data_IF_331548729815
#
_entry.id   IF_331548729815
#
_cell.length_a   1.000
_cell.length_b   1.000
_cell.length_c   1.000
_cell.angle_alpha   90.00
_cell.angle_beta   90.00
_cell.angle_gamma   90.00
#
_symmetry.space_group_name_H-M   'P 1'
#
loop_
_entity.id
_entity.type
_entity.pdbx_description
1 polymer ?
#
# COMPACT_ATOMS: atom_id res chain seq x y z
N UNK A 1 17.51 -4.89 9.97
CA UNK A 1 16.83 -4.27 11.37
C UNK A 1 15.87 -5.16 12.27
N UNK A 2 14.81 -5.61 11.49
CA UNK A 2 13.81 -6.24 12.73
C UNK A 2 14.02 -7.29 13.05
N UNK A 3 14.44 -8.06 12.64
CA UNK A 3 15.00 -9.22 12.95
C UNK A 3 16.23 -9.13 14.29
N UNK A 4 16.65 -8.19 14.09
CA UNK A 4 17.87 -7.95 15.10
C UNK A 4 16.62 -7.42 16.68
N UNK A 5 15.45 -6.47 16.18
CA UNK A 5 14.58 -5.97 17.62
C UNK A 5 14.17 -7.44 17.88
N UNK A 6 13.72 -8.08 17.15
CA UNK A 6 13.12 -9.22 17.58
C UNK A 6 13.70 -10.02 18.67
N UNK A 7 14.65 -10.36 18.47
CA UNK A 7 16.23 -10.84 18.87
C UNK A 7 16.04 -10.43 20.03
N UNK A 8 16.30 -9.11 20.21
CA UNK A 8 16.77 -8.99 21.10
C UNK A 8 15.75 -8.51 21.95
N UNK A 9 14.34 -8.29 21.80
CA UNK A 9 13.29 -8.29 22.68
C UNK A 9 13.07 -9.84 23.05
N UNK A 10 13.37 -10.97 22.58
CA UNK A 10 13.24 -12.09 22.93
C UNK A 10 14.47 -12.38 23.86
N UNK A 11 15.91 -12.24 23.92
CA UNK A 11 17.11 -12.06 24.79
C UNK A 11 16.63 -11.09 26.12
N UNK A 12 15.48 -10.35 26.10
CA UNK A 12 15.26 -9.69 27.47
C UNK A 12 14.20 -10.57 27.99
N UNK A 13 13.32 -10.86 27.30
CA UNK A 13 12.31 -12.03 28.09
C UNK A 13 10.77 -10.91 27.52
N UNK A 14 11.12 -9.58 26.98
CA UNK A 14 9.73 -8.59 26.49
C UNK A 14 9.35 -8.57 25.02
N UNK A 15 7.73 -8.55 25.50
CA UNK A 15 6.77 -8.27 24.13
C UNK A 15 7.71 -7.26 23.24
N UNK A 16 7.33 -7.32 22.60
CA UNK A 16 7.65 -5.88 21.49
C UNK A 16 6.43 -5.14 20.14
N UNK A 17 6.41 -4.25 20.43
CA UNK A 17 5.75 -3.47 19.38
C UNK A 17 6.74 -2.61 18.54
N UNK A 18 6.62 -2.76 16.89
CA UNK A 18 7.13 -2.52 15.76
C UNK A 18 6.63 -1.78 15.14
N UNK A 19 7.46 -0.60 14.71
CA UNK A 19 6.41 0.16 14.50
C UNK A 19 7.37 0.78 12.80
N UNK A 20 6.61 0.66 11.43
CA UNK A 20 7.24 1.18 10.53
C UNK A 20 6.26 2.28 9.55
N UNK A 21 7.10 2.76 9.75
CA UNK A 21 6.87 4.72 9.07
C UNK A 21 7.87 4.37 7.56
N UNK A 22 7.27 3.39 6.73
CA UNK A 22 8.54 3.29 5.79
C UNK A 22 7.50 2.73 4.52
N UNK A 23 7.05 3.14 3.07
CA UNK A 23 6.57 2.23 2.54
C UNK A 23 6.96 2.21 0.74
N UNK A 24 6.93 1.98 -0.06
CA UNK A 24 6.67 1.95 -1.67
C UNK A 24 5.69 1.19 -2.40
N UNK A 25 5.70 1.56 -3.35
CA UNK A 25 4.62 1.03 -4.42
C UNK A 25 5.20 -0.39 -5.29
N UNK A 26 6.38 -0.53 -5.16
CA UNK A 26 6.83 -2.10 -6.07
C UNK A 26 6.52 -3.02 -5.55
N UNK A 27 5.45 -3.95 -6.47
CA UNK A 27 4.87 -5.03 -5.88
C UNK A 27 3.60 -5.13 -6.23
N UNK A 28 2.47 -6.47 -6.00
CA UNK A 28 1.42 -6.27 -6.72
C UNK A 28 0.35 -6.15 -5.67
N UNK A 29 0.83 -5.18 -4.99
CA UNK A 29 -0.36 -5.14 -3.59
C UNK A 29 -0.99 -6.15 -3.32
N UNK A 30 -0.70 -7.25 -3.35
CA UNK A 30 -1.56 -8.77 -2.84
C UNK A 30 -0.87 -8.80 -1.43
N UNK A 31 0.13 -8.52 -0.83
CA UNK A 31 0.41 -9.22 0.08
C UNK A 31 1.74 -10.14 0.10
N UNK A 32 1.61 -10.21 -1.07
CA UNK A 32 3.06 -11.37 -1.61
C UNK A 32 4.61 -11.17 -2.06
N UNK A 33 4.83 -10.02 -1.66
CA UNK A 33 6.24 -9.64 -2.26
C UNK A 33 6.84 -9.99 -1.45
N UNK A 34 8.33 -10.51 -1.66
CA UNK A 34 9.23 -11.08 -0.41
C UNK A 34 9.23 -10.39 0.90
N UNK A 35 9.16 -8.94 0.53
CA UNK A 35 9.51 -8.40 1.92
C UNK A 35 7.98 -8.47 2.64
N UNK A 36 6.79 -8.67 2.39
CA UNK A 36 5.64 -8.41 2.98
C UNK A 36 5.60 -10.26 3.26
N UNK A 37 6.14 -11.23 2.73
CA UNK A 37 6.17 -12.38 3.12
C UNK A 37 7.22 -12.56 4.53
N UNK A 38 8.33 -12.04 4.34
CA UNK A 38 9.37 -12.03 5.53
C UNK A 38 8.44 -11.01 6.59
N UNK A 39 7.71 -9.91 6.52
CA UNK A 39 7.56 -9.03 7.25
C UNK A 39 6.38 -9.88 8.46
N UNK A 40 5.58 -10.83 7.57
CA UNK A 40 4.54 -11.40 8.15
C UNK A 40 5.32 -12.70 9.18
N UNK A 41 6.13 -13.11 8.56
CA UNK A 41 7.00 -14.70 9.27
C UNK A 41 7.47 -13.71 10.35
N UNK A 42 8.14 -12.42 10.26
CA UNK A 42 8.44 -11.50 11.68
C UNK A 42 7.40 -11.58 12.83
N UNK A 43 6.25 -11.22 12.18
CA UNK A 43 5.12 -10.95 13.05
C UNK A 43 4.65 -12.01 13.66
N UNK A 44 5.14 -12.91 13.23
CA UNK A 44 4.86 -14.89 13.73
C UNK A 44 5.60 -14.94 14.98
N UNK A 45 6.75 -14.23 15.21
CA UNK A 45 7.83 -14.80 15.50
C UNK A 45 7.65 -14.08 17.15
N UNK A 46 7.72 -14.49 18.38
CA UNK A 46 7.95 -14.03 19.39
C UNK A 46 6.48 -13.68 20.09
N UNK A 47 6.55 -12.44 21.18
CA UNK A 47 5.64 -12.27 21.01
C UNK A 47 5.54 -10.35 20.99
N UNK A 48 5.23 -10.61 19.70
CA UNK A 48 5.60 -9.24 18.51
C UNK A 48 4.05 -8.58 18.28
N UNK A 49 4.49 -7.51 18.04
CA UNK A 49 3.18 -6.58 16.93
C UNK A 49 3.69 -6.00 16.21
N UNK A 50 3.38 -5.81 14.32
CA UNK A 50 4.09 -5.34 13.85
C UNK A 50 3.20 -4.10 13.38
N UNK A 51 3.43 -2.88 13.26
CA UNK A 51 2.23 -1.76 12.89
C UNK A 51 2.85 -1.14 11.72
N UNK A 52 2.35 -0.68 10.83
CA UNK A 52 2.58 -0.20 9.06
C UNK A 52 1.95 0.89 9.20
N UNK A 53 2.41 2.10 8.69
CA UNK A 53 1.59 3.12 8.29
C UNK A 53 1.12 2.69 6.37
N UNK A 54 -0.04 2.88 6.40
CA UNK A 54 -1.24 2.65 4.67
C UNK A 54 -0.59 3.45 3.39
N UNK A 55 0.64 4.44 3.61
CA UNK A 55 1.26 5.36 2.59
C UNK A 55 0.25 6.77 2.53
N UNK A 56 1.11 7.93 2.23
CA UNK A 56 0.32 8.66 1.62
C UNK A 56 -0.19 9.05 0.22
N UNK A 57 -0.34 7.72 -0.63
CA UNK A 57 -1.10 8.00 -1.95
C UNK A 57 -1.83 8.48 -2.65
N UNK A 58 -3.23 8.58 -1.55
CA UNK A 58 -4.35 7.67 -1.46
C UNK A 58 -5.08 9.34 -2.58
N UNK A 59 -4.76 10.49 -2.31
CA UNK A 59 -5.11 11.68 -3.69
C UNK A 59 -3.79 12.12 -4.86
N UNK A 60 -2.74 11.13 -4.93
CA UNK A 60 -1.74 11.37 -5.82
C UNK A 60 -2.27 11.10 -6.95
N UNK A 61 -3.25 10.35 -7.30
CA UNK A 61 -3.23 9.55 -8.64
C UNK A 61 -1.91 9.05 -9.41
N UNK A 62 -1.79 8.30 -8.77
CA UNK A 62 -0.62 7.37 -8.77
C UNK A 62 -0.81 6.35 -9.06
N UNK A 63 -2.23 5.55 -8.99
CA UNK A 63 -2.61 4.40 -9.25
C UNK A 63 -3.74 4.28 -10.69
N UNK A 64 -3.47 3.21 -11.22
CA UNK A 64 -4.68 3.07 -12.46
C UNK A 64 -4.84 1.82 -12.22
N UNK A 65 -6.53 1.77 -12.38
CA UNK A 65 -6.83 -0.22 -12.92
C UNK A 65 -7.58 -0.26 -13.85
N UNK A 66 -7.54 -1.21 -14.89
CA UNK A 66 -8.31 -1.67 -16.02
C UNK A 66 -9.13 -2.86 -16.16
N UNK A 67 -9.91 -2.72 -16.38
CA UNK A 67 -10.63 -4.48 -16.59
C UNK A 67 -10.79 -4.67 -18.04
N UNK A 68 -9.68 -5.65 -19.07
CA UNK A 68 -9.66 -5.68 -20.38
C UNK A 68 -10.64 -7.42 -20.39
N UNK A 69 -10.77 -7.03 -21.75
CA UNK A 69 -11.67 -7.68 -22.47
C UNK A 69 -11.62 -8.20 -23.76
N UNK A 70 -11.85 -9.35 -23.97
CA UNK A 70 -11.38 -10.17 -25.52
C UNK A 70 -11.95 -9.22 -26.57
N UNK A 71 -10.91 -8.81 -27.67
CA UNK A 71 -11.35 -8.02 -28.92
C UNK A 71 -11.77 -6.44 -28.47
N UNK A 72 -11.34 -5.82 -27.50
CA UNK A 72 -11.76 -4.65 -27.37
C UNK A 72 -10.10 -4.07 -26.63
N UNK A 73 -9.66 -3.41 -27.57
CA UNK A 73 -8.43 -2.40 -27.40
C UNK A 73 -8.94 -1.29 -26.07
N UNK A 74 -7.81 -1.26 -25.17
CA UNK A 74 -8.12 -0.45 -24.12
C UNK A 74 -7.14 0.71 -24.14
N UNK A 75 -6.97 2.20 -24.15
CA UNK A 75 -5.94 3.09 -23.66
C UNK A 75 -6.19 3.49 -22.16
N UNK A 76 -5.02 4.13 -22.07
CA UNK A 76 -4.81 4.50 -20.60
C UNK A 76 -3.74 5.71 -20.85
N UNK A 77 -4.01 6.83 -20.03
CA UNK A 77 -2.96 8.21 -20.34
C UNK A 77 -2.82 8.69 -19.24
N UNK A 78 -1.60 9.28 -19.04
CA UNK A 78 -0.77 10.07 -17.89
C UNK A 78 -0.02 10.98 -18.70
N UNK A 79 -0.02 11.38 -17.59
CA UNK A 79 1.10 13.21 -17.76
C UNK A 79 2.37 12.72 -17.17
N UNK A 80 3.68 13.29 -17.88
CA UNK A 80 4.58 13.13 -17.39
C UNK A 80 5.02 14.96 -17.06
N UNK A 81 5.08 14.87 -15.92
CA UNK A 81 5.68 16.68 -15.41
C UNK A 81 6.77 17.08 -15.94
N UNK A 82 7.26 18.77 -15.92
CA UNK A 82 8.40 19.02 -16.80
C UNK A 82 9.08 19.11 -15.68
N UNK A 83 10.45 18.44 -16.05
CA UNK A 83 11.43 18.01 -14.93
C UNK A 83 11.43 17.12 -14.35
N UNK A 84 11.22 15.55 -14.92
CA UNK A 84 11.02 14.32 -14.95
C UNK A 84 12.17 13.93 -15.08
N UNK A 85 13.25 13.14 -14.05
CA UNK A 85 14.65 12.79 -14.39
C UNK A 85 14.10 11.36 -14.88
N UNK A 86 13.51 10.61 -14.14
CA UNK A 86 12.95 9.45 -14.67
C UNK A 86 11.36 8.99 -14.02
N UNK A 87 11.60 7.83 -15.34
CA UNK A 87 9.53 7.15 -14.73
C UNK A 87 9.65 5.89 -14.58
N UNK A 88 9.51 4.97 -13.81
CA UNK A 88 9.25 3.30 -13.70
C UNK A 88 7.55 3.46 -13.60
N UNK A 89 6.87 2.58 -14.07
CA UNK A 89 5.68 2.23 -14.48
C UNK A 89 5.88 1.06 -14.17
N UNK A 90 4.56 0.25 -13.32
CA UNK A 90 4.81 -1.38 -13.26
C UNK A 90 3.42 -1.65 -13.39
N UNK A 91 2.96 -2.75 -14.04
CA UNK A 91 1.95 -3.05 -14.92
C UNK A 91 1.62 -4.54 -14.23
N UNK A 92 0.66 -4.93 -13.50
CA UNK A 92 0.58 -6.20 -12.84
C UNK A 92 -0.44 -6.87 -13.59
N UNK A 93 -0.62 -7.87 -14.13
CA UNK A 93 -1.64 -8.79 -14.79
C UNK A 93 -2.25 -10.11 -14.16
N UNK A 94 -3.09 -10.85 -14.52
CA UNK A 94 -2.81 -12.54 -14.02
C UNK A 94 -1.71 -12.70 -15.57
N UNK A 95 -0.86 -13.94 -15.11
CA UNK A 95 0.16 -14.88 -16.16
C UNK A 95 -0.45 -15.22 -16.96
N UNK A 96 -2.14 -15.26 -17.05
CA UNK A 96 -2.71 -16.47 -17.74
C UNK A 96 -3.60 -15.40 -18.43
N UNK A 97 -3.75 -14.01 -18.63
CA UNK A 97 -3.73 -12.95 -19.55
C UNK A 97 -2.89 -12.63 -20.72
N UNK A 98 -3.42 -13.00 -21.72
CA UNK A 98 -2.36 -12.08 -23.09
C UNK A 98 -2.88 -10.74 -23.59
N UNK A 99 -1.84 -9.86 -23.68
CA UNK A 99 -2.42 -8.71 -24.36
C UNK A 99 -0.89 -8.18 -24.99
N UNK A 100 -1.29 -7.43 -26.17
CA UNK A 100 0.10 -6.88 -26.61
C UNK A 100 0.13 -4.89 -25.70
N UNK A 101 1.41 -4.66 -25.90
CA UNK A 101 1.13 -3.43 -25.11
C UNK A 101 2.20 -2.67 -26.07
N UNK A 102 1.27 -1.72 -26.23
CA UNK A 102 1.93 -0.17 -26.96
C UNK A 102 2.19 0.85 -26.05
N UNK A 103 3.17 1.75 -26.36
CA UNK A 103 3.16 2.93 -25.91
C UNK A 103 3.54 4.14 -27.18
N UNK A 104 2.61 5.12 -26.62
CA UNK A 104 2.83 6.40 -27.55
C UNK A 104 3.31 7.70 -26.88
N UNK A 105 4.21 8.26 -27.49
CA UNK A 105 4.41 9.53 -27.11
C UNK A 105 3.63 10.67 -27.44
N UNK A 106 3.77 11.62 -26.19
CA UNK A 106 3.42 13.25 -26.62
C UNK A 106 3.45 13.61 -28.28
N UNK A 107 4.55 13.62 -28.64
CA UNK A 107 4.52 13.82 -30.37
C UNK A 107 3.85 12.77 -30.87
N UNK A 108 2.98 11.79 -30.97
CA UNK A 108 2.46 11.16 -31.92
C UNK A 108 3.20 9.68 -32.04
N UNK A 109 4.51 9.59 -32.09
CA UNK A 109 4.74 8.88 -32.21
C UNK A 109 4.91 7.55 -31.39
N UNK A 110 4.77 6.35 -32.01
CA UNK A 110 4.13 4.77 -31.15
C UNK A 110 5.14 4.12 -31.20
N UNK A 111 5.73 3.55 -30.42
CA UNK A 111 6.69 1.64 -29.80
C UNK A 111 5.74 0.66 -29.41
N UNK A 112 6.50 -0.27 -29.71
CA UNK A 112 5.50 -1.78 -29.35
C UNK A 112 5.24 -2.62 -30.57
N UNK A 113 4.58 -4.09 -30.62
CA UNK A 113 4.13 -4.65 -29.37
C UNK A 113 5.69 -5.01 -28.42
N UNK A 114 5.59 -4.56 -27.11
CA UNK A 114 6.05 -4.85 -25.96
C UNK A 114 6.24 -6.59 -26.20
N UNK A 115 7.19 -7.06 -26.43
CA UNK A 115 7.34 -8.45 -26.37
C UNK A 115 7.43 -9.09 -24.92
N UNK A 116 6.49 -10.17 -24.35
CA UNK A 116 6.80 -10.99 -23.23
C UNK A 116 7.97 -12.68 -23.70
N UNK A 117 9.27 -11.54 -23.34
CA UNK A 117 10.08 -12.73 -23.47
C UNK A 117 11.48 -11.76 -22.76
N UNK A 118 12.59 -12.58 -22.25
CA UNK A 118 13.65 -11.84 -21.87
C UNK A 118 14.89 -12.03 -22.93
N UNK A 119 15.83 -10.69 -23.34
CA UNK A 119 16.22 -9.60 -21.67
C UNK A 119 15.25 -8.83 -22.15
N UNK A 120 15.49 -7.88 -20.93
CA UNK A 120 14.71 -6.26 -21.40
C UNK A 120 15.21 -5.83 -22.72
N UNK A 121 13.68 -5.65 -22.79
CA UNK A 121 13.39 -4.59 -24.70
C UNK A 121 14.07 -3.15 -24.00
N UNK A 122 14.87 -2.20 -25.46
CA UNK A 122 14.95 -1.25 -25.19
C UNK A 122 14.40 -0.76 -26.72
N UNK A 123 13.93 0.66 -26.65
CA UNK A 123 13.27 1.69 -27.03
C UNK A 123 13.74 2.92 -27.32
N UNK A 124 13.97 3.66 -28.13
CA UNK A 124 14.37 5.21 -28.27
C UNK A 124 12.87 5.62 -28.99
N UNK A 125 12.81 7.00 -28.36
CA UNK A 125 11.39 7.62 -28.64
C UNK A 125 11.52 9.15 -28.40
N UNK A 126 11.57 10.00 -28.91
CA UNK A 126 11.85 11.60 -28.60
C UNK A 126 13.55 11.50 -28.13
N UNK A 127 13.54 12.02 -26.66
CA UNK A 127 14.45 12.08 -25.85
C UNK A 127 14.57 11.02 -24.90
N UNK A 128 13.39 10.20 -25.33
CA UNK A 128 13.11 9.17 -23.68
C UNK A 128 13.64 7.99 -24.26
N UNK A 129 14.61 7.03 -23.92
CA UNK A 129 14.85 6.03 -23.64
C UNK A 129 13.94 5.14 -22.57
N UNK A 130 13.00 4.11 -23.34
CA UNK A 130 12.33 2.96 -22.57
C UNK A 130 12.89 1.40 -22.73
N UNK A 131 13.13 1.29 -21.55
CA UNK A 131 13.27 -0.11 -20.97
C UNK A 131 12.02 -1.18 -20.71
N UNK A 132 11.85 -1.94 -20.95
CA UNK A 132 10.83 -2.88 -20.89
C UNK A 132 10.86 -4.29 -20.47
N UNK A 133 10.34 -4.78 -19.09
CA UNK A 133 10.70 -6.11 -18.77
C UNK A 133 9.61 -7.01 -18.10
N UNK A 134 9.65 -8.07 -19.17
CA UNK A 134 8.23 -9.11 -18.28
C UNK A 134 8.94 -9.85 -17.41
N UNK A 135 8.42 -9.81 -16.06
CA UNK A 135 8.59 -11.00 -15.12
C UNK A 135 8.42 -12.03 -15.48
N UNK A 136 9.13 -13.00 -14.87
CA UNK A 136 8.47 -14.34 -15.01
C UNK A 136 7.47 -14.53 -14.11
N UNK A 137 6.95 -15.52 -14.47
CA UNK A 137 5.37 -16.08 -13.36
C UNK A 137 5.95 -17.28 -12.43
N UNK A 138 5.55 -17.07 -11.37
CA UNK A 138 5.92 -17.70 -9.91
C UNK A 138 5.08 -18.31 -9.02
N UNK A 139 5.55 -19.49 -8.56
CA UNK A 139 4.60 -20.55 -8.64
C UNK A 139 3.93 -20.36 -7.71
N UNK A 140 4.00 -19.06 -6.79
CA UNK A 140 3.11 -19.13 -5.53
C UNK A 140 2.26 -17.68 -5.58
N UNK A 141 2.12 -17.29 -6.78
CA UNK A 141 1.33 -15.88 -6.78
C UNK A 141 0.91 -16.14 -8.36
N UNK A 142 -0.06 -15.40 -8.42
CA UNK A 142 -1.31 -15.53 -10.22
C UNK A 142 -0.92 -14.12 -11.05
N UNK A 143 -0.26 -13.29 -10.53
CA UNK A 143 0.00 -11.58 -10.98
C UNK A 143 1.62 -12.22 -11.65
N UNK A 144 1.47 -11.53 -12.60
CA UNK A 144 2.94 -11.02 -12.98
C UNK A 144 3.16 -9.51 -13.29
N UNK A 145 4.38 -9.18 -13.29
CA UNK A 145 4.87 -7.74 -13.38
C UNK A 145 5.04 -7.72 -14.89
N UNK A 146 4.81 -6.96 -15.03
CA UNK A 146 5.66 -6.26 -16.71
C UNK A 146 5.97 -4.47 -15.70
N UNK A 147 7.38 -4.33 -15.99
CA UNK A 147 8.02 -3.57 -15.49
C UNK A 147 8.47 -2.37 -16.98
N UNK A 148 8.14 -1.29 -16.90
CA UNK A 148 8.44 -0.38 -17.91
C UNK A 148 9.10 1.00 -16.98
N UNK A 149 10.34 1.68 -17.46
CA UNK A 149 11.05 2.80 -17.00
C UNK A 149 11.16 3.43 -18.49
N UNK A 150 11.14 4.80 -18.39
CA UNK A 150 11.59 5.73 -18.73
C UNK A 150 12.63 6.58 -18.60
N UNK A 151 13.56 6.39 -19.65
CA UNK A 151 14.85 7.16 -19.09
C UNK A 151 15.19 8.51 -19.89
N UNK A 152 15.71 9.60 -19.43
CA UNK A 152 16.12 10.37 -20.06
C UNK A 152 17.30 10.56 -20.78
N UNK A 153 17.43 10.69 -22.29
CA UNK A 153 18.46 10.49 -22.83
C UNK A 153 20.11 11.94 -22.52
N UNK A 154 19.43 12.81 -22.10
CA UNK A 154 20.22 13.98 -21.18
C UNK A 154 20.10 14.03 -19.70
N UNK A 155 19.25 15.01 -19.18
CA UNK A 155 18.63 15.01 -18.07
C UNK A 155 16.84 15.01 -17.35
N UNK A 156 16.48 14.98 -17.88
CA UNK A 156 15.01 14.81 -18.30
C UNK A 156 14.18 13.66 -19.26
N UNK A 157 12.77 12.92 -18.86
CA UNK A 157 12.03 12.36 -20.08
C UNK A 157 11.65 13.39 -20.47
N UNK A 158 10.61 12.50 -21.98
CA UNK A 158 9.89 14.05 -22.43
C UNK A 158 8.40 13.89 -22.08
N UNK A 159 8.08 15.55 -21.79
CA UNK A 159 7.02 15.98 -20.70
C UNK A 159 5.91 15.88 -21.68
N UNK A 160 4.90 15.89 -21.01
CA UNK A 160 3.13 15.69 -21.87
C UNK A 160 2.24 14.38 -21.62
N UNK A 161 1.68 14.06 -22.54
CA UNK A 161 0.30 12.99 -22.27
C UNK A 161 1.31 11.74 -22.83
N UNK A 162 1.61 11.16 -22.09
CA UNK A 162 1.95 9.62 -22.60
C UNK A 162 0.09 8.63 -22.88
N UNK A 163 0.57 8.01 -23.78
CA UNK A 163 -0.83 6.87 -24.02
C UNK A 163 0.06 5.08 -23.97
N UNK A 164 -0.64 4.65 -23.05
CA UNK A 164 -0.37 2.96 -23.02
C UNK A 164 -1.97 2.35 -23.63
N UNK A 165 -1.44 1.53 -24.84
CA UNK A 165 -2.89 0.43 -25.48
C UNK A 165 -2.29 -0.56 -24.88
N UNK A 166 -3.31 -1.38 -24.85
CA UNK A 166 -3.59 -2.47 -24.32
C UNK A 166 -4.20 -3.21 -25.66
N UNK A 167 -3.61 -3.99 -26.35
CA UNK A 167 -4.33 -4.35 -27.18
C UNK A 167 -4.61 -6.39 -26.72
N UNK A 168 -5.93 -6.98 -26.29
CA UNK A 168 -5.88 -8.20 -25.93
C UNK A 168 -5.88 -9.31 -27.22
N UNK A 169 -5.15 -9.78 -26.52
CA UNK A 169 -5.32 -11.40 -27.48
C UNK A 169 -5.71 -12.73 -26.86
N UNK A 170 -5.66 -12.57 -25.25
CA UNK A 170 -6.43 -13.74 -24.66
C UNK A 170 -6.53 -13.43 -23.46
N UNK A 171 -8.10 -13.17 -22.76
CA UNK A 171 -8.26 -12.53 -21.66
C UNK A 171 -8.92 -13.57 -20.66
N UNK A 172 -8.63 -13.85 -19.61
CA UNK A 172 -9.15 -15.01 -18.77
C UNK A 172 -9.46 -14.19 -17.33
N UNK A 173 -8.94 -13.55 -16.67
CA UNK A 173 -9.78 -12.61 -15.93
C UNK A 173 -9.33 -11.05 -16.16
N UNK A 174 -8.38 -10.67 -16.42
CA UNK A 174 -8.53 -9.02 -17.58
C UNK A 174 -8.24 -8.03 -16.70
N UNK A 175 -8.32 -8.75 -15.46
CA UNK A 175 -7.88 -7.27 -14.09
C UNK A 175 -6.39 -6.77 -14.46
N UNK A 176 -6.41 -5.11 -14.74
CA UNK A 176 -4.96 -4.61 -14.89
C UNK A 176 -4.86 -3.94 -14.19
N UNK A 177 -3.93 -3.88 -13.20
CA UNK A 177 -3.16 -2.70 -12.53
C UNK A 177 -2.07 -1.71 -12.51
N UNK A 178 -1.81 -0.73 -12.06
CA UNK A 178 -0.66 0.02 -13.14
C UNK A 178 -0.30 0.77 -11.74
N UNK A 179 0.66 1.13 -11.21
CA UNK A 179 1.24 2.04 -10.44
C UNK A 179 2.78 2.77 -10.94
N UNK A 180 2.90 4.05 -10.44
CA UNK A 180 3.82 4.93 -10.72
C UNK A 180 5.10 4.92 -9.08
N UNK A 181 6.04 4.79 -9.07
CA UNK A 181 6.91 5.16 -8.04
C UNK A 181 6.05 6.14 -7.03
N UNK A 182 6.44 5.75 -5.26
CA UNK A 182 5.20 6.82 -4.33
C UNK A 182 5.70 7.73 -5.07
N UNK A 183 4.82 8.91 -4.12
CA UNK A 183 4.90 10.49 -4.68
C UNK A 183 6.44 11.22 -4.45
N UNK A 184 7.00 10.62 -3.59
CA UNK A 184 8.62 11.28 -3.33
C UNK A 184 9.32 10.96 -4.14
N UNK A 185 8.94 10.36 -4.89
CA UNK A 185 10.04 9.59 -6.28
C UNK A 185 9.67 10.35 -7.51
N UNK A 186 8.61 10.94 -8.03
CA UNK A 186 8.05 11.50 -8.83
C UNK A 186 7.31 12.89 -8.64
N UNK A 187 7.74 13.63 -9.61
CA UNK A 187 7.33 15.33 -9.93
C UNK A 187 5.62 15.55 -9.63
N UNK A 188 5.68 16.86 -8.98
CA UNK A 188 3.93 16.81 -8.87
C UNK A 188 3.30 16.56 -10.34
N UNK A 189 3.54 17.33 -11.45
CA UNK A 189 2.96 16.70 -12.32
C UNK A 189 2.74 15.78 -12.95
N UNK A 190 3.42 14.48 -12.81
CA UNK A 190 3.41 13.16 -13.36
C UNK A 190 2.34 12.76 -12.87
N UNK A 191 1.40 12.15 -13.36
CA UNK A 191 0.23 11.62 -12.77
C UNK A 191 -0.43 10.56 -13.54
N UNK A 192 -1.79 10.11 -13.12
CA UNK A 192 -2.72 9.22 -14.82
C UNK A 192 -3.64 10.51 -15.01
N UNK A 193 -4.43 10.25 -15.92
CA UNK A 193 -5.45 11.22 -15.94
C UNK A 193 -6.70 10.68 -15.76
N UNK A 194 -6.78 9.39 -15.67
CA UNK A 194 -8.32 8.51 -14.95
C UNK A 194 -7.22 7.47 -13.92
N UNK A 195 -7.33 8.25 -12.91
CA UNK A 195 -6.85 7.48 -11.78
C UNK A 195 -7.56 6.67 -10.79
N UNK A 196 -7.50 5.62 -9.83
CA UNK A 196 -7.90 4.92 -9.61
C UNK A 196 -7.58 5.43 -8.07
N UNK A 197 -8.41 5.46 -6.83
CA UNK A 197 -7.90 5.84 -5.60
C UNK A 197 -7.76 4.86 -4.62
N UNK A 198 -8.51 3.44 -5.27
CA UNK A 198 -8.20 2.72 -4.27
C UNK A 198 -6.96 1.55 -4.89
N UNK A 199 -6.73 0.37 -4.21
CA UNK A 199 -5.54 0.27 -4.42
C UNK A 199 -4.45 0.75 -4.67
N UNK A 200 -4.15 2.05 -3.28
CA UNK A 200 -3.36 2.96 -3.06
C UNK A 200 -2.42 2.84 -1.82
N UNK A 201 -2.45 1.21 -1.13
CA UNK A 201 -1.58 1.35 -0.03
C UNK A 201 -0.49 0.90 -0.30
N UNK A 202 0.70 1.14 0.07
CA UNK A 202 2.17 1.39 0.36
C UNK A 202 2.38 -0.41 0.77
N UNK A 203 3.40 -0.89 0.34
CA UNK A 203 4.16 -1.55 0.70
C UNK A 203 5.37 -1.60 1.75
N UNK A 204 5.17 -2.20 3.00
CA UNK A 204 4.51 -3.34 3.66
C UNK A 204 3.27 -3.56 3.97
N UNK A 205 2.59 -2.43 3.90
CA UNK A 205 1.31 -2.00 4.87
C UNK A 205 0.42 -3.39 3.69
N UNK A 206 0.30 -3.90 2.52
CA UNK A 206 -0.59 -4.84 2.46
C UNK A 206 -0.10 -6.51 3.01
N UNK A 207 1.07 -6.22 4.07
CA UNK A 207 1.06 -7.73 4.58
C UNK A 207 0.03 -7.92 5.27
N UNK A 208 -0.17 -9.52 5.70
CA UNK A 208 -1.18 -9.96 6.23
C UNK A 208 -1.59 -9.89 7.70
N UNK A 209 -0.02 -10.19 8.16
CA UNK A 209 0.02 -10.51 9.89
C UNK A 209 -0.06 -8.80 10.30
N UNK A 210 0.75 -7.90 9.47
CA UNK A 210 0.79 -6.49 10.61
C UNK A 210 -0.78 -5.64 10.22
N UNK A 211 -0.67 -4.66 11.25
CA UNK A 211 -1.55 -3.77 11.63
C UNK A 211 -1.33 -2.38 11.05
N UNK A 212 -2.43 -2.48 10.02
CA UNK A 212 -2.05 -1.50 8.76
C UNK A 212 -3.26 -0.03 9.28
N UNK A 213 -2.16 1.00 9.13
CA UNK A 213 -2.75 1.96 9.96
C UNK A 213 -2.94 3.49 8.86
N UNK A 214 -4.38 3.67 8.33
CA UNK A 214 -4.29 5.12 7.47
C UNK A 214 -4.38 6.28 8.64
N UNK A 215 -4.71 7.20 8.14
CA UNK A 215 -5.05 9.05 8.85
C UNK A 215 -6.12 9.11 8.81
N UNK A 216 -6.55 10.02 9.94
CA UNK A 216 -7.72 10.64 9.71
C UNK A 216 -7.23 12.44 10.67
N UNK A 217 -8.36 13.39 10.24
CA UNK A 217 -8.07 14.26 10.98
C UNK A 217 -8.88 14.48 12.87
N UNK A 218 -8.31 14.52 13.20
CA UNK A 218 -8.50 14.33 15.26
C UNK A 218 -9.44 15.71 15.19
N UNK A 219 -9.87 16.45 14.58
CA UNK A 219 -10.28 17.58 15.23
C UNK A 219 -11.47 18.16 14.41
N UNK A 220 -11.52 17.10 13.03
CA UNK A 220 -12.35 17.13 12.35
C UNK A 220 -13.64 15.66 12.34
N UNK A 221 -12.68 14.83 12.74
CA UNK A 221 -13.18 13.35 12.53
C UNK A 221 -13.43 12.81 11.22
N UNK A 222 -12.84 13.69 9.95
CA UNK A 222 -12.68 13.37 8.47
C UNK A 222 -11.51 12.56 8.16
N UNK A 223 -11.56 11.71 7.56
CA UNK A 223 -10.64 10.92 6.59
C UNK A 223 -9.58 12.14 5.58
N UNK A 224 -7.89 11.49 6.04
CA UNK A 224 -7.59 12.73 5.19
C UNK A 224 -7.10 11.66 4.05
N UNK A 225 -7.17 12.39 3.13
CA UNK A 225 -7.39 12.13 1.80
C UNK A 225 -6.16 11.42 1.24
N UNK A 226 -4.99 12.14 1.66
CA UNK A 226 -3.83 11.44 1.38
C UNK A 226 -3.53 9.78 1.78
N UNK A 227 -3.92 9.45 2.93
CA UNK A 227 -4.19 8.15 3.51
C UNK A 227 -4.57 7.16 2.35
N UNK A 228 -3.76 5.86 2.60
CA UNK A 228 -3.36 4.72 1.09
C UNK A 228 -5.02 4.22 1.50
N UNK A 229 -5.38 3.60 0.22
CA UNK A 229 -6.72 2.71 0.44
C UNK A 229 -6.58 1.63 0.12
N UNK A 230 -7.15 0.85 0.80
CA UNK A 230 -7.39 -0.84 0.25
C UNK A 230 -7.83 -0.76 -1.39
N UNK A 231 -7.93 -2.21 -1.39
CA UNK A 231 -8.71 -2.75 -2.86
C UNK A 231 -10.42 -2.73 -2.25
N UNK A 232 -11.16 -2.19 -3.03
CA UNK A 232 -12.79 -2.38 -2.63
C UNK A 232 -13.38 -3.15 -2.94
N UNK A 233 -12.35 -3.98 -3.57
CA UNK A 233 -13.46 -5.52 -3.96
C UNK A 233 -12.34 -7.03 -2.87
N UNK A 234 -11.39 -6.23 -2.21
CA UNK A 234 -10.87 -7.31 -1.68
C UNK A 234 -11.39 -8.33 -0.73
N UNK A 235 -12.13 -9.28 -1.36
CA UNK A 235 -12.45 -10.40 -0.15
C UNK A 235 -11.82 -10.96 1.11
N UNK A 236 -10.39 -11.39 0.40
CA UNK A 236 -9.48 -11.80 1.07
C UNK A 236 -8.90 -10.87 2.31
N UNK A 237 -8.68 -9.63 2.41
CA UNK A 237 -8.60 -8.96 3.35
C UNK A 237 -8.56 -7.37 3.03
N UNK A 238 -9.70 -6.96 4.38
CA UNK A 238 -10.08 -4.95 4.12
C UNK A 238 -8.79 -4.88 5.11
N UNK A 239 -8.44 -3.60 4.44
CA UNK A 239 -7.11 -3.30 4.89
C UNK A 239 -7.80 -1.21 4.40
N UNK A 240 -7.10 -0.38 4.98
CA UNK A 240 -6.08 -0.62 6.19
C UNK A 240 -7.07 -1.38 7.24
N UNK A 241 -6.61 -1.73 8.68
CA UNK A 241 -7.49 -2.37 9.65
C UNK A 241 -7.67 -1.28 10.54
N UNK A 242 -7.49 -0.11 10.80
CA UNK A 242 -7.76 1.12 11.30
C UNK A 242 -7.32 2.25 10.53
N UNK A 243 -7.75 3.43 11.32
CA UNK A 243 -7.39 5.13 11.35
C UNK A 243 -6.57 5.41 12.51
N UNK A 244 -5.61 6.22 12.70
CA UNK A 244 -5.18 6.95 13.66
C UNK A 244 -5.06 8.47 13.41
N UNK A 245 -5.28 9.38 14.55
CA UNK A 245 -4.68 10.88 14.33
C UNK A 245 -2.85 11.02 13.21
N UNK A 246 -3.59 11.56 12.00
CA UNK A 246 -2.62 11.90 11.16
C UNK A 246 -2.39 13.21 10.77
N UNK A 247 -3.18 14.00 10.86
CA UNK A 247 -3.35 15.55 10.17
C UNK A 247 -2.70 16.24 11.48
N UNK A 248 -2.01 17.64 11.28
CA UNK A 248 -1.82 18.47 12.14
C UNK A 248 -1.30 18.04 13.20
N UNK A 249 -0.56 16.80 13.21
CA UNK A 249 0.53 16.05 14.80
C UNK A 249 1.05 17.18 15.61
N UNK A 250 1.76 17.48 16.18
CA UNK A 250 2.92 18.29 17.13
C UNK A 250 3.47 17.25 17.96
N UNK A 251 4.95 17.20 16.98
CA UNK A 251 5.61 16.12 17.15
C UNK A 251 7.34 16.74 17.53
N UNK A 252 8.17 16.38 18.36
CA UNK A 252 9.49 16.61 18.27
C UNK A 252 10.16 16.85 16.56
N UNK A 253 10.75 18.21 16.95
CA UNK A 253 11.67 18.60 15.95
C UNK A 253 13.23 18.10 15.84
N UNK A 254 14.33 17.62 14.61
CA UNK A 254 15.69 17.59 14.74
C UNK A 254 16.11 18.56 15.04
N UNK A 255 16.68 19.27 15.79
CA UNK A 255 17.74 20.10 16.50
C UNK A 255 16.98 20.45 17.67
N UNK A 256 15.86 20.13 18.27
CA UNK A 256 15.13 20.70 19.65
C UNK A 256 13.61 21.42 18.69
N UNK A 257 13.14 21.40 20.20
CA UNK A 257 11.39 22.20 19.98
C UNK A 257 10.38 21.43 18.88
N UNK A 258 9.41 22.22 18.82
CA UNK A 258 8.20 20.85 18.30
C UNK A 258 7.97 21.26 16.57
N UNK A 259 7.48 20.30 15.94
CA UNK A 259 7.06 20.95 14.41
C UNK A 259 5.55 19.91 14.41
N UNK A 260 4.88 20.98 13.87
CA UNK A 260 3.38 20.33 12.65
C UNK A 260 3.52 19.89 11.69
N UNK A 261 3.35 18.15 11.93
CA UNK A 261 3.17 17.32 10.16
C UNK A 261 1.83 16.68 10.06
N UNK A 262 2.12 15.86 8.86
CA UNK A 262 0.86 15.07 8.30
C UNK A 262 1.47 14.22 7.65
N UNK A 263 0.55 12.33 7.78
CA UNK A 263 1.21 11.44 6.98
C UNK A 263 0.68 10.27 7.90
N UNK A 264 0.30 9.26 7.28
CA UNK A 264 0.20 8.17 7.83
C UNK A 264 1.73 7.82 8.77
N UNK A 265 2.42 8.10 8.64
CA UNK A 265 3.70 7.70 9.00
C UNK A 265 3.55 8.23 10.75
N UNK A 266 3.15 9.04 10.86
CA UNK A 266 2.36 9.60 12.19
C UNK A 266 1.33 9.39 13.03
N UNK A 267 0.30 8.79 12.11
CA UNK A 267 -1.05 8.23 12.63
C UNK A 267 -0.45 6.45 13.30
N UNK A 268 0.80 5.86 12.54
CA UNK A 268 0.91 4.45 12.57
C UNK A 268 1.87 4.55 14.54
N UNK A 269 2.27 5.08 15.10
CA UNK A 269 3.06 5.61 16.28
C UNK A 269 1.92 5.45 17.32
N UNK A 270 1.03 5.87 17.22
CA UNK A 270 -0.49 5.70 17.71
C UNK A 270 -0.50 4.37 18.53
N UNK A 271 -1.32 4.04 16.78
CA UNK A 271 -1.37 2.44 17.47
C UNK A 271 -0.04 1.33 17.78
N UNK A 272 1.01 1.73 17.67
CA UNK A 272 2.30 0.97 18.18
C UNK A 272 2.36 1.19 19.31
N UNK A 273 2.10 2.48 19.58
CA UNK A 273 1.81 2.59 21.84
C UNK A 273 0.88 2.32 22.12
N UNK A 274 -0.46 2.32 21.57
CA UNK A 274 -1.48 1.24 22.08
C UNK A 274 -0.97 0.08 21.95
N UNK A 275 -0.67 -0.69 20.60
CA UNK A 275 -0.31 -2.05 21.08
C UNK A 275 0.71 -2.24 22.14
N UNK A 276 1.74 -1.64 22.04
CA UNK A 276 2.21 -1.80 23.31
C UNK A 276 1.58 -1.68 25.01
N UNK A 277 0.57 -0.83 24.91
CA UNK A 277 0.01 -0.61 25.91
C UNK A 277 -0.70 -1.70 26.52
N UNK A 278 -1.48 -2.72 25.14
CA UNK A 278 -2.21 -3.63 25.51
C UNK A 278 -1.43 -5.14 25.99
N UNK A 279 -0.09 -5.16 25.29
CA UNK A 279 1.21 -6.47 25.53
C UNK A 279 1.17 -6.27 27.13
N UNK A 280 1.64 -4.81 27.24
CA UNK A 280 2.11 -4.49 29.25
C UNK A 280 0.81 -4.50 30.07
N UNK A 281 -0.49 -4.27 29.76
CA UNK A 281 -1.47 -5.08 30.07
C UNK A 281 -1.55 -6.68 30.29
N UNK A 282 -1.47 -6.86 28.85
CA UNK A 282 -1.96 -7.88 29.02
C UNK A 282 -0.51 -9.22 29.40
N UNK A 283 0.23 -9.43 29.13
CA UNK A 283 1.64 -9.74 29.30
C UNK A 283 2.42 -9.64 30.10
N UNK A 284 3.09 -8.21 30.30
CA UNK A 284 3.48 -8.21 31.75
C UNK A 284 2.65 -8.32 32.89
N UNK A 285 1.29 -7.66 32.85
CA UNK A 285 0.74 -7.40 34.35
C UNK A 285 -0.06 -9.14 34.49
N UNK A 286 -0.02 -10.01 33.55
CA UNK A 286 -0.57 -10.76 33.46
C UNK A 286 -2.22 -11.46 33.41
N UNK A 287 -2.70 -10.60 33.04
CA UNK A 287 -4.07 -10.61 32.15
C UNK A 287 -4.40 -11.70 31.15
N UNK A 288 -3.51 -11.19 30.37
CA UNK A 288 -3.78 -12.15 28.92
C UNK A 288 -2.17 -12.70 28.22
N UNK A 289 -1.65 -13.61 28.93
CA UNK A 289 -0.69 -13.43 28.40
C UNK A 289 0.01 -14.29 26.55
N UNK A 290 -1.05 -14.45 26.38
CA UNK A 290 -1.10 -14.19 24.62
C UNK A 290 -1.60 -13.20 23.86
N UNK A 291 -1.76 -12.21 24.50
CA UNK A 291 -2.26 -10.91 24.16
C UNK A 291 -1.06 -10.09 23.08
N UNK A 292 -0.91 -10.90 22.13
CA UNK A 292 0.18 -10.79 20.93
C UNK A 292 -0.32 -10.63 19.43
N UNK A 293 0.74 -10.49 18.23
CA UNK A 293 -0.05 -10.61 17.22
C UNK A 293 -1.07 -9.98 16.63
N UNK A 294 -1.83 -11.57 16.04
CA UNK A 294 -2.89 -11.00 15.62
C UNK A 294 -4.13 -10.98 16.76
N UNK A 295 -3.89 -11.05 17.90
CA UNK A 295 -4.73 -11.05 19.03
C UNK A 295 -4.89 -9.79 19.54
N UNK A 296 -3.93 -9.01 19.26
CA UNK A 296 -3.98 -7.40 19.51
C UNK A 296 -4.74 -6.60 18.37
N UNK A 297 -4.28 -7.24 16.98
CA UNK A 297 -4.62 -7.01 15.77
C UNK A 297 -6.43 -6.94 15.78
N UNK A 298 -7.09 -7.98 16.24
CA UNK A 298 -8.25 -8.45 16.13
C UNK A 298 -9.27 -7.51 17.48
N UNK A 299 -8.32 -7.11 18.73
CA UNK A 299 -8.59 -6.34 19.87
C UNK A 299 -8.43 -4.78 19.62
N UNK A 300 -7.86 -4.26 18.79
CA UNK A 300 -8.21 -2.85 18.62
C UNK A 300 -8.83 -2.97 17.36
N UNK A 301 -9.34 -3.17 15.67
CA UNK A 301 -10.22 -3.53 15.41
C UNK A 301 -11.63 -3.61 16.25
N UNK A 302 -11.86 -4.79 17.02
CA UNK A 302 -13.20 -4.97 17.56
C UNK A 302 -13.09 -3.24 18.83
N UNK A 303 -12.43 -2.34 19.07
CA UNK A 303 -12.53 -1.42 19.89
C UNK A 303 -12.47 -0.02 18.88
N UNK A 304 -12.17 -0.43 17.90
CA UNK A 304 -12.38 1.12 16.70
C UNK A 304 -13.77 1.90 16.99
N UNK A 305 -13.44 3.11 16.92
CA UNK A 305 -15.15 3.62 16.99
C UNK A 305 -15.06 4.14 15.36
N UNK A 306 -16.95 4.08 15.16
CA UNK A 306 -17.18 4.92 14.08
C UNK A 306 -16.51 6.22 13.74
N UNK A 307 -16.29 6.85 12.26
CA UNK A 307 -16.11 8.29 12.00
C UNK A 307 -17.90 8.87 11.30
N UNK A 308 -18.34 9.83 11.51
CA UNK A 308 -19.35 10.22 11.08
C UNK A 308 -19.38 10.04 10.15
N UNK A 309 -18.78 10.14 8.96
CA UNK A 309 -18.72 10.40 7.56
C UNK A 309 -18.96 8.45 6.93
N UNK A 310 -18.79 7.84 7.85
CA UNK A 310 -18.72 6.45 7.11
C UNK A 310 -20.01 5.35 7.80
N UNK A 311 -20.70 4.86 7.14
CA UNK A 311 -22.04 3.89 7.47
C UNK A 311 -21.55 2.74 7.55
N UNK A 312 -20.61 2.07 6.49
CA UNK A 312 -20.46 0.74 6.63
C UNK A 312 -19.14 0.22 6.90
N UNK A 313 -18.79 -0.87 7.73
CA UNK A 313 -17.49 -1.02 8.10
C UNK A 313 -17.56 -2.67 8.33
N UNK A 314 -16.19 -3.43 8.10
CA UNK A 314 -14.85 -2.54 7.73
C UNK A 314 -15.12 -1.72 6.00
N UNK A 315 -14.78 -1.12 5.74
CA UNK A 315 -13.68 -0.29 4.48
C UNK A 315 -12.91 0.08 4.10
N UNK A 316 -12.10 0.18 2.46
CA UNK A 316 -11.32 0.34 2.17
C UNK A 316 -10.28 1.62 3.08
N UNK A 317 -11.04 2.30 3.02
CA UNK A 317 -10.68 3.73 3.42
C UNK A 317 -10.37 3.99 5.07
N UNK A 318 -11.16 3.51 6.20
CA UNK A 318 -11.10 3.43 7.18
C UNK A 318 -10.83 2.29 7.98
N UNK A 319 -10.91 1.55 7.52
CA UNK A 319 -10.99 -0.58 7.93
C UNK A 319 -12.35 -0.52 8.80
N UNK A 320 -11.79 -0.76 10.27
CA UNK A 320 -13.00 -1.22 10.80
C UNK A 320 -12.99 0.11 11.95
N UNK A 321 -12.34 1.37 11.83
CA UNK A 321 -12.93 2.75 12.22
C UNK A 321 -11.45 3.17 12.75
N UNK A 322 -11.74 4.28 14.16
CA UNK A 322 -10.51 5.16 14.13
C UNK A 322 -10.35 4.40 15.61
N UNK A 323 -8.70 4.28 16.33
CA UNK A 323 -8.55 4.08 17.11
C UNK A 323 -9.28 4.34 18.51
N UNK A 324 -9.34 3.50 19.07
CA UNK A 324 -9.95 3.72 20.66
C UNK A 324 -9.08 2.38 21.81
N UNK A 325 -7.81 2.85 22.07
CA UNK A 325 -7.25 1.97 23.37
C UNK A 325 -8.71 1.39 23.79
N UNK A 326 -9.25 2.49 24.71
CA UNK A 326 -10.24 2.23 26.01
C UNK A 326 -11.40 1.00 25.48
N UNK A 327 -11.96 1.15 24.04
CA UNK A 327 -12.86 0.40 23.85
C UNK A 327 -12.23 -0.72 23.39
N UNK A 328 -11.05 -1.26 23.12
CA UNK A 328 -10.21 -1.98 23.09
C UNK A 328 -10.08 -3.16 24.19
N UNK A 329 -9.48 -2.26 25.37
CA UNK A 329 -9.91 -3.21 26.51
C UNK A 329 -11.09 -3.55 27.53
N UNK A 330 -12.44 -3.27 27.06
CA UNK A 330 -13.57 -3.54 27.59
C UNK A 330 -13.65 -5.07 27.13
N UNK A 331 -14.06 -5.50 28.45
CA UNK A 331 -14.41 -7.06 27.90
C UNK A 331 -16.10 -7.26 27.65
N UNK A 332 -16.55 -7.33 26.29
CA UNK A 332 -17.75 -7.89 26.08
C UNK A 332 -18.34 -9.03 27.14
N UNK A 333 -19.00 -8.55 28.48
CA UNK A 333 -19.38 -9.67 28.44
C UNK A 333 -20.18 -10.72 27.78
N UNK A 334 -19.71 -12.11 27.46
CA UNK A 334 -19.98 -13.28 27.08
C UNK A 334 -21.52 -12.83 26.39
N UNK A 335 -22.50 -12.43 25.60
CA UNK A 335 -23.75 -12.48 25.15
C UNK A 335 -24.09 -13.65 24.78
N UNK A 336 -24.47 -14.87 26.17
CA UNK A 336 -25.03 -15.86 25.90
C UNK A 336 -25.17 -16.21 24.18
N UNK A 337 -24.09 -17.40 23.49
CA UNK A 337 -24.83 -17.73 22.62
C UNK A 337 -26.46 -18.39 22.59
N UNK A 338 -27.09 -17.63 21.66
CA UNK A 338 -28.37 -18.49 21.33
C UNK A 338 -28.26 -19.41 20.64
N UNK A 339 -27.68 -20.29 20.91
CA UNK A 339 -28.23 -22.14 20.55
C UNK A 339 -29.29 -21.74 19.41
N UNK A 340 -30.10 -21.66 18.36
CA UNK A 340 -31.21 -22.11 17.57
C UNK A 340 -30.88 -23.20 17.32
#
# INVERSE_FOLDING_TARGET
>A
GLDYVIRKAQELGMPVAVNISFGNTYGSHRGTSLLETYVDEMSSRWKTVICVGSGNEGARAGHTSVRLQNGRTTELEFAVGAYEPALSLQIWKNYADRFSIYLAHPAGRQIGPLYEQPPAQRYQIGRTQLLAYYGEPVPYMVEQEIFIELLPEQDYIDAGVWTIRLVPEKIVDGRVELWFPASAATGNGTRFLNPVESGTLTIPSTASKVITVGAYDAATDAYADFSGRGFADAAWQTKPDLVAPGVSIQTAAPGGGYVTVSGTSYATPFVTGSAAILMQWGIVEGHDPYLYGEKVKAWLRRGARPLPAFTEYPNEQVGYGALCVRESLKERKSGRIRTL
#
